data_IF_480153138610
#
_entry.id   IF_480153138610
#
_cell.length_a   1.000
_cell.length_b   1.000
_cell.length_c   1.000
_cell.angle_alpha   90.00
_cell.angle_beta   90.00
_cell.angle_gamma   90.00
#
_symmetry.space_group_name_H-M   'P 1'
#
loop_
_entity.id
_entity.type
_entity.pdbx_description
1 polymer ?
#
# COMPACT_ATOMS: atom_id res chain seq x y z
N UNK A 1 -3.90 -14.11 -6.89
CA UNK A 1 -4.86 -14.89 -6.43
C UNK A 1 -5.11 -16.50 -7.15
N UNK A 2 -5.44 -16.06 -8.30
CA UNK A 2 -5.83 -17.39 -8.95
C UNK A 2 -4.80 -18.57 -9.19
N UNK A 3 -3.48 -17.76 -9.37
CA UNK A 3 -2.25 -19.01 -9.26
C UNK A 3 -2.54 -19.54 -7.87
N UNK A 4 -2.44 -18.98 -6.64
CA UNK A 4 -2.70 -19.56 -5.75
C UNK A 4 -3.74 -20.86 -5.51
N UNK A 5 -4.63 -20.49 -5.94
CA UNK A 5 -6.33 -21.28 -5.88
C UNK A 5 -5.66 -22.15 -6.73
N UNK A 6 -4.87 -22.46 -7.93
CA UNK A 6 -4.44 -23.04 -9.07
C UNK A 6 -3.25 -24.39 -8.34
N UNK A 7 -2.29 -24.11 -8.17
CA UNK A 7 -1.86 -24.66 -6.83
C UNK A 7 -2.28 -25.32 -5.22
N UNK A 8 -3.31 -24.79 -5.33
CA UNK A 8 -4.28 -25.52 -4.53
C UNK A 8 -3.87 -24.91 -2.78
N UNK A 9 -3.48 -23.71 -2.88
CA UNK A 9 -2.39 -22.93 -1.80
C UNK A 9 -3.68 -22.64 -1.31
N UNK A 10 -4.04 -22.64 -0.06
CA UNK A 10 -5.16 -21.81 0.74
C UNK A 10 -4.43 -20.59 1.26
N UNK A 11 -5.54 -19.65 0.22
CA UNK A 11 -5.57 -17.88 0.77
C UNK A 11 -6.60 -17.06 1.23
N UNK A 12 -6.30 -15.94 1.46
CA UNK A 12 -7.49 -14.86 1.55
C UNK A 12 -6.84 -13.31 0.98
N UNK A 13 -7.33 -13.01 0.70
CA UNK A 13 -7.52 -11.48 0.51
C UNK A 13 -7.62 -10.45 0.86
N UNK A 14 -7.41 -9.22 1.19
CA UNK A 14 -8.25 -8.30 1.87
C UNK A 14 -7.77 -6.89 1.13
N UNK A 15 -8.63 -5.66 0.92
CA UNK A 15 -8.20 -4.62 0.07
C UNK A 15 -8.02 -3.17 1.48
N UNK A 16 -7.36 -2.65 1.09
CA UNK A 16 -7.49 -1.05 1.93
C UNK A 16 -7.72 0.09 1.17
N UNK A 17 -8.30 0.99 1.27
CA UNK A 17 -9.20 1.23 2.64
C UNK A 17 -10.19 0.32 2.31
N UNK A 18 -10.72 -0.18 2.97
CA UNK A 18 -12.14 -0.61 2.89
C UNK A 18 -13.51 -0.37 2.56
N UNK A 19 -13.75 0.82 1.59
CA UNK A 19 -14.63 1.57 0.84
C UNK A 19 -15.84 0.72 1.18
N UNK A 20 -16.65 1.65 1.99
CA UNK A 20 -18.09 1.13 2.09
C UNK A 20 -18.53 0.20 3.46
N UNK A 21 -17.15 -0.19 4.17
CA UNK A 21 -17.46 -0.69 5.66
C UNK A 21 -17.64 0.34 6.66
N UNK A 22 -17.99 0.37 7.47
CA UNK A 22 -17.97 1.02 8.66
C UNK A 22 -17.05 1.71 9.06
N UNK A 23 -15.79 0.86 9.13
CA UNK A 23 -14.40 1.32 9.49
C UNK A 23 -13.56 2.02 9.04
N UNK A 24 -14.19 2.09 7.56
CA UNK A 24 -13.17 2.65 6.61
C UNK A 24 -13.92 4.46 6.72
N UNK A 25 -15.23 4.67 7.58
CA UNK A 25 -15.75 6.00 7.86
C UNK A 25 -15.01 6.98 7.82
N UNK A 26 -14.09 7.41 8.81
CA UNK A 26 -13.15 8.46 8.76
C UNK A 26 -12.05 8.32 7.44
N UNK A 27 -11.51 7.15 6.90
CA UNK A 27 -10.59 7.89 5.58
C UNK A 27 -11.84 7.72 4.50
N UNK A 28 -12.77 7.75 4.42
CA UNK A 28 -13.66 8.12 3.17
C UNK A 28 -14.38 9.63 3.00
N UNK A 29 -13.73 10.17 4.68
CA UNK A 29 -14.58 11.86 4.92
C UNK A 29 -13.12 12.18 4.50
N UNK A 30 -11.93 11.93 4.65
CA UNK A 30 -10.93 12.46 4.63
C UNK A 30 -10.54 12.81 3.11
N UNK A 31 -10.47 11.73 2.25
CA UNK A 31 -10.74 11.84 0.68
C UNK A 31 -11.60 12.46 0.53
N UNK A 32 -12.82 12.29 1.00
CA UNK A 32 -14.07 13.59 0.91
C UNK A 32 -13.76 15.01 0.74
N UNK A 33 -12.58 15.20 1.51
CA UNK A 33 -11.97 16.58 1.93
C UNK A 33 -12.72 17.24 3.02
N UNK A 34 -13.79 16.46 3.76
CA UNK A 34 -14.52 16.42 5.03
C UNK A 34 -13.93 16.98 6.20
N UNK A 35 -12.79 16.74 6.19
CA UNK A 35 -11.38 17.34 7.27
C UNK A 35 -10.48 18.04 7.08
N UNK A 36 -10.55 18.92 5.86
CA UNK A 36 -9.84 20.27 5.47
C UNK A 36 -8.88 18.98 3.97
N UNK A 37 -8.10 19.80 3.47
CA UNK A 37 -7.08 19.70 2.42
C UNK A 37 -6.10 18.35 2.71
N UNK A 38 -5.29 17.94 1.46
CA UNK A 38 -4.32 16.79 2.04
C UNK A 38 -3.44 17.79 2.99
N UNK A 39 -2.92 19.10 2.93
CA UNK A 39 -1.97 19.74 3.73
C UNK A 39 -2.28 20.27 4.93
N UNK A 40 -3.45 20.16 5.52
CA UNK A 40 -4.16 20.56 6.49
C UNK A 40 -4.52 20.10 7.57
N UNK A 41 -4.30 18.35 6.92
CA UNK A 41 -5.05 17.10 8.03
C UNK A 41 -3.08 17.38 8.11
N UNK A 42 -2.49 16.83 9.34
CA UNK A 42 -0.93 16.35 9.60
C UNK A 42 -0.96 14.52 8.91
N UNK A 43 0.40 14.23 8.67
CA UNK A 43 0.52 13.15 8.27
C UNK A 43 0.24 11.94 9.49
N UNK A 44 0.37 12.49 10.65
CA UNK A 44 -0.31 11.51 11.56
C UNK A 44 -1.69 11.25 12.37
N UNK A 45 -2.78 12.47 12.02
CA UNK A 45 -3.98 12.62 11.75
C UNK A 45 -4.44 12.14 10.71
N UNK A 46 -4.36 11.75 9.48
CA UNK A 46 -4.53 10.96 8.66
C UNK A 46 -3.88 9.59 8.49
N UNK A 47 -2.87 9.01 9.35
CA UNK A 47 -2.47 8.00 9.75
C UNK A 47 -3.62 7.30 10.33
N UNK A 48 -4.17 8.12 11.40
CA UNK A 48 -4.92 6.99 12.63
C UNK A 48 -6.43 6.91 11.16
N UNK A 49 -6.98 7.13 10.89
CA UNK A 49 -7.91 6.97 9.87
C UNK A 49 -7.36 5.86 8.89
N UNK A 50 -6.41 5.25 8.52
CA UNK A 50 -6.66 4.09 7.41
C UNK A 50 -5.89 2.83 8.90
N UNK A 51 -4.94 3.45 9.76
CA UNK A 51 -4.92 2.31 10.99
C UNK A 51 -6.04 1.71 11.71
N UNK A 52 -7.19 2.52 11.78
CA UNK A 52 -8.32 2.04 12.36
C UNK A 52 -9.17 1.16 11.06
N UNK A 53 -8.77 1.28 9.92
CA UNK A 53 -9.81 0.66 9.19
C UNK A 53 -8.81 -0.63 9.37
N UNK A 54 -7.61 -0.85 9.44
CA UNK A 54 -6.73 -1.91 9.26
C UNK A 54 -7.19 -3.03 10.43
N UNK A 55 -7.06 -1.92 11.90
CA UNK A 55 -7.58 -2.63 12.88
C UNK A 55 -8.93 -3.12 13.24
N UNK A 56 -9.74 -2.59 12.36
CA UNK A 56 -11.31 -3.61 12.65
C UNK A 56 -11.02 -4.63 11.80
N UNK A 57 -10.16 -4.65 10.44
CA UNK A 57 -9.87 -6.05 9.67
C UNK A 57 -8.60 -6.92 10.67
N UNK A 58 -8.15 -6.61 11.38
CA UNK A 58 -6.97 -7.35 11.91
C UNK A 58 -7.67 -8.95 12.66
N UNK A 59 -8.62 -9.05 13.25
CA UNK A 59 -8.98 -10.23 13.96
C UNK A 59 -9.22 -11.30 12.80
N UNK A 60 -9.98 -10.70 11.91
CA UNK A 60 -10.05 -11.56 10.26
C UNK A 60 -8.91 -12.08 9.91
N UNK A 61 -7.64 -11.23 9.35
CA UNK A 61 -6.39 -11.66 9.21
C UNK A 61 -5.89 -12.50 9.93
N UNK A 62 -5.74 -12.28 11.61
CA UNK A 62 -5.16 -13.23 12.22
C UNK A 62 -5.27 -14.58 12.81
N UNK A 63 -7.14 -14.74 12.18
CA UNK A 63 -7.74 -16.06 11.73
C UNK A 63 -7.27 -16.44 10.81
N UNK A 64 -7.10 -15.96 9.60
CA UNK A 64 -6.60 -16.28 8.16
C UNK A 64 -5.23 -16.91 8.43
N UNK A 65 -4.35 -16.44 8.92
CA UNK A 65 -2.82 -16.84 9.00
C UNK A 65 -2.66 -17.77 10.13
N UNK A 66 -3.61 -17.89 10.98
CA UNK A 66 -3.74 -18.89 12.30
C UNK A 66 -4.30 -20.08 11.60
N UNK A 67 -5.29 -20.35 10.74
CA UNK A 67 -5.95 -21.34 9.69
C UNK A 67 -4.26 -21.61 8.80
N UNK A 68 -3.01 -21.44 8.75
CA UNK A 68 -2.35 -21.51 7.70
C UNK A 68 -2.37 -21.27 6.31
N UNK A 69 -3.46 -20.29 6.19
CA UNK A 69 -3.41 -19.08 4.87
C UNK A 69 -2.21 -18.35 4.28
N UNK A 70 -2.37 -17.88 3.38
CA UNK A 70 -1.29 -16.87 2.66
C UNK A 70 -2.57 -15.65 2.76
N UNK A 71 -2.36 -14.31 3.36
CA UNK A 71 -3.13 -13.56 3.18
C UNK A 71 -2.54 -12.62 1.97
N UNK A 72 -2.99 -12.01 0.82
CA UNK A 72 -2.74 -11.24 0.05
C UNK A 72 -3.40 -10.05 -0.02
N UNK A 73 -2.44 -8.62 0.78
CA UNK A 73 -3.15 -7.59 1.49
C UNK A 73 -3.01 -6.69 -0.44
N UNK A 74 -4.21 -5.88 -0.83
CA UNK A 74 -3.72 -4.56 -1.57
C UNK A 74 -3.47 -3.69 -1.19
N UNK A 75 -2.91 -2.94 -0.98
CA UNK A 75 -1.70 -2.42 0.11
C UNK A 75 -2.00 -2.62 1.69
N UNK A 76 -1.28 -2.12 2.23
CA UNK A 76 -1.62 -1.94 3.90
C UNK A 76 -0.78 -1.07 4.74
N UNK A 77 -0.04 -1.36 5.78
CA UNK A 77 0.16 -0.36 7.24
C UNK A 77 1.78 0.17 5.89
N UNK A 78 2.83 -0.53 4.89
CA UNK A 78 3.84 0.08 4.07
C UNK A 78 2.74 1.63 3.34
N UNK A 79 1.58 1.31 2.87
CA UNK A 79 0.92 2.53 2.27
C UNK A 79 0.58 3.63 2.83
N UNK A 80 0.59 3.58 4.27
CA UNK A 80 0.45 4.62 4.92
C UNK A 80 1.99 5.12 5.28
N UNK A 81 2.53 4.50 5.76
CA UNK A 81 3.99 5.08 5.51
C UNK A 81 4.16 5.98 4.22
N UNK A 82 4.18 5.51 3.18
CA UNK A 82 4.34 5.93 1.91
C UNK A 82 3.32 7.66 1.81
N UNK A 83 1.97 7.32 1.81
CA UNK A 83 1.42 8.64 1.57
C UNK A 83 1.74 9.48 2.36
N UNK A 84 1.96 9.43 3.60
CA UNK A 84 1.94 10.18 4.98
C UNK A 84 3.32 10.87 5.11
N UNK A 85 4.53 10.05 4.58
CA UNK A 85 5.75 10.37 4.35
C UNK A 85 5.88 11.27 3.55
N UNK A 86 4.97 11.36 2.14
CA UNK A 86 5.10 12.13 0.96
C UNK A 86 4.49 13.56 1.38
N UNK A 87 4.14 13.59 2.46
CA UNK A 87 3.82 14.76 3.27
C UNK A 87 4.92 15.59 4.06
N UNK A 88 6.05 15.05 4.10
CA UNK A 88 6.93 15.47 5.21
C UNK A 88 8.29 15.49 4.11
N UNK A 89 9.01 16.68 3.87
CA UNK A 89 10.07 16.91 3.19
C UNK A 89 11.15 16.65 3.89
N UNK A 90 11.28 16.69 5.40
CA UNK A 90 12.29 16.16 6.41
C UNK A 90 12.36 15.10 6.53
N UNK A 91 13.49 14.13 6.04
CA UNK A 91 13.54 12.63 6.46
C UNK A 91 13.79 12.17 7.47
N UNK A 92 14.29 13.42 8.67
CA UNK A 92 14.25 12.89 10.07
C UNK A 92 13.08 12.98 10.76
N UNK A 93 11.88 13.69 10.43
CA UNK A 93 10.21 13.89 10.58
C UNK A 93 9.79 12.37 10.28
N UNK A 94 10.02 12.43 8.60
CA UNK A 94 9.82 10.63 8.10
C UNK A 94 10.10 9.40 8.86
N UNK A 95 11.43 9.43 9.07
CA UNK A 95 12.02 8.46 9.90
C UNK A 95 11.09 8.13 11.12
N UNK A 96 10.59 9.51 11.60
CA UNK A 96 10.21 9.21 13.30
C UNK A 96 8.78 9.18 12.85
N UNK A 97 8.40 9.38 11.87
CA UNK A 97 6.57 8.97 11.73
C UNK A 97 6.68 7.84 11.06
N UNK A 98 7.33 6.78 10.35
CA UNK A 98 7.36 5.82 10.14
C UNK A 98 7.50 4.33 11.20
N UNK A 99 8.37 5.14 12.32
CA UNK A 99 8.43 4.14 13.33
C UNK A 99 7.88 4.43 14.11
N UNK A 100 6.76 5.94 14.54
CA UNK A 100 5.50 6.07 14.81
C UNK A 100 4.05 4.89 14.49
N UNK A 101 4.07 4.79 13.09
CA UNK A 101 3.28 4.38 12.69
C UNK A 101 3.18 3.11 12.78
N UNK A 102 4.71 2.46 12.21
CA UNK A 102 5.09 1.03 13.13
C UNK A 102 4.19 0.88 14.33
N UNK A 103 4.74 1.13 15.37
CA UNK A 103 4.80 0.63 17.03
C UNK A 103 2.77 1.15 17.15
N UNK A 104 2.07 2.07 16.69
CA UNK A 104 1.19 2.51 17.06
C UNK A 104 0.31 0.79 16.26
N UNK A 105 0.42 0.88 14.66
CA UNK A 105 -0.42 -0.37 14.02
C UNK A 105 -0.23 -1.94 14.70
N UNK A 106 1.64 -1.61 14.34
CA UNK A 106 1.71 -3.22 14.89
C UNK A 106 1.44 -3.65 16.30
N UNK A 107 1.89 -2.78 17.10
CA UNK A 107 2.05 -2.99 18.71
C UNK A 107 1.05 -2.40 19.23
N UNK A 108 0.88 -1.09 19.26
CA UNK A 108 -1.12 -0.61 19.89
C UNK A 108 -2.01 -1.32 19.40
N UNK A 109 -2.62 -0.98 18.68
CA UNK A 109 -3.23 -1.80 17.74
C UNK A 109 -3.07 -3.52 17.39
N UNK A 110 -2.29 -3.98 17.04
CA UNK A 110 -2.34 -5.36 17.05
C UNK A 110 -2.35 -6.13 15.87
N UNK A 111 -2.15 -5.14 14.80
CA UNK A 111 -2.63 -5.30 13.13
C UNK A 111 -0.93 -6.47 13.04
N UNK A 112 -1.38 -7.25 12.43
CA UNK A 112 -0.05 -8.37 12.04
C UNK A 112 0.74 -7.98 11.12
N UNK A 113 2.07 -7.95 11.58
CA UNK A 113 3.17 -7.40 10.33
C UNK A 113 3.34 -8.11 9.45
N UNK A 114 3.19 -7.54 7.94
CA UNK A 114 3.23 -8.64 7.13
C UNK A 114 4.75 -9.12 6.56
N UNK A 115 5.05 -10.67 6.62
CA UNK A 115 6.31 -11.06 6.53
C UNK A 115 6.88 -10.36 4.99
N UNK A 116 6.07 -9.67 3.87
CA UNK A 116 6.84 -9.32 2.78
C UNK A 116 5.67 -8.28 2.63
N UNK A 117 6.46 -6.88 1.98
CA UNK A 117 5.87 -6.27 1.30
C UNK A 117 6.15 -5.95 -0.11
N UNK A 118 5.67 -6.12 -1.03
CA UNK A 118 5.94 -5.92 -2.63
C UNK A 118 5.45 -4.41 -3.16
N UNK A 119 6.59 -3.72 -3.67
CA UNK A 119 6.17 -2.26 -4.10
C UNK A 119 6.52 -2.80 -5.39
N UNK A 120 5.18 -2.31 -6.14
CA UNK A 120 5.18 -1.94 -7.92
C UNK A 120 5.74 -0.72 -8.31
N UNK A 121 6.57 -0.66 -8.81
CA UNK A 121 7.32 0.94 -9.38
C UNK A 121 6.89 0.47 -10.82
N UNK A 122 6.35 1.68 -11.01
CA UNK A 122 6.04 2.87 -12.87
C UNK A 122 6.60 3.36 -12.83
N UNK A 123 6.61 4.23 -14.48
CA UNK A 123 7.21 5.33 -14.55
C UNK A 123 6.11 6.72 -14.56
N UNK A 124 6.56 7.72 -13.78
CA UNK A 124 6.02 8.72 -13.34
C UNK A 124 4.68 9.54 -14.23
N UNK A 125 5.29 8.95 -15.58
CA UNK A 125 4.37 9.55 -16.87
C UNK A 125 3.38 8.31 -16.86
N UNK A 126 3.52 7.16 -16.83
CA UNK A 126 2.90 5.86 -16.61
C UNK A 126 1.61 6.09 -15.92
N UNK A 127 2.25 6.56 -14.23
CA UNK A 127 1.33 6.48 -13.06
C UNK A 127 0.29 7.68 -13.37
N UNK A 128 0.88 9.05 -13.82
CA UNK A 128 -0.16 10.12 -14.83
C UNK A 128 -1.46 9.69 -15.05
N UNK A 129 -0.97 9.05 -16.58
CA UNK A 129 -1.78 8.72 -17.87
C UNK A 129 -3.00 7.73 -16.78
N UNK A 130 -2.27 6.67 -16.55
CA UNK A 130 -3.37 5.54 -15.66
C UNK A 130 -4.25 6.61 -14.63
N UNK A 131 -4.32 7.57 -13.83
CA UNK A 131 -5.02 8.41 -12.82
C UNK A 131 -5.91 8.81 -13.80
N UNK A 132 -5.31 9.44 -15.24
CA UNK A 132 -6.39 10.40 -16.06
C UNK A 132 -7.44 9.55 -16.78
N UNK A 133 -6.66 8.02 -16.98
CA UNK A 133 -7.39 7.20 -17.46
C UNK A 133 -8.52 6.84 -16.32
N UNK A 134 -8.92 6.77 -15.21
CA UNK A 134 -9.57 5.60 -13.79
C UNK A 134 -10.50 7.12 -13.82
N UNK A 135 -9.85 8.59 -13.84
CA UNK A 135 -10.93 9.51 -13.50
C UNK A 135 -12.07 9.69 -14.55
N UNK A 136 -11.78 9.46 -15.65
CA UNK A 136 -12.54 9.28 -17.19
C UNK A 136 -13.62 7.87 -16.68
N UNK A 137 -12.89 6.79 -16.83
CA UNK A 137 -13.55 5.25 -16.89
C UNK A 137 -14.52 5.33 -15.56
N UNK A 138 -14.57 6.22 -14.56
CA UNK A 138 -14.79 5.68 -13.50
C UNK A 138 -15.80 6.94 -13.09
N UNK A 139 -16.12 7.92 -14.00
CA UNK A 139 -16.61 8.95 -13.52
C UNK A 139 -16.45 9.91 -11.96
N UNK A 140 -14.90 9.19 -11.55
CA UNK A 140 -14.76 9.28 -10.38
C UNK A 140 -13.81 10.98 -10.44
N UNK A 141 -14.09 11.82 -9.52
CA UNK A 141 -13.02 13.19 -9.06
C UNK A 141 -11.92 12.13 -8.64
N UNK A 142 -10.66 13.16 -9.09
CA UNK A 142 -9.61 12.57 -8.69
C UNK A 142 -9.61 12.93 -7.18
N UNK A 143 -9.65 12.03 -6.24
CA UNK A 143 -8.61 12.37 -4.56
C UNK A 143 -7.72 13.44 -4.47
N UNK A 144 -8.11 13.95 -3.05
CA UNK A 144 -6.99 14.94 -2.78
C UNK A 144 -5.56 14.89 -3.40
N UNK A 145 -4.70 13.41 -3.06
CA UNK A 145 -3.65 13.05 -3.60
C UNK A 145 -3.50 13.04 -5.01
N UNK A 146 -4.21 12.57 -5.46
CA UNK A 146 -4.33 12.42 -6.87
C UNK A 146 -4.51 13.04 -7.90
N UNK A 147 -4.68 14.27 -7.28
CA UNK A 147 -4.41 16.34 -8.05
C UNK A 147 -3.10 16.66 -7.89
N UNK A 148 -2.50 15.89 -7.32
CA UNK A 148 -1.03 17.13 -7.01
C UNK A 148 -0.13 16.16 -7.37
N UNK A 149 0.73 16.78 -8.75
CA UNK A 149 1.89 16.20 -9.61
C UNK A 149 2.99 15.90 -8.42
N UNK A 150 3.07 17.10 -7.93
CA UNK A 150 4.64 17.12 -6.50
C UNK A 150 4.25 16.18 -5.76
N UNK A 151 3.12 15.96 -5.30
CA UNK A 151 2.85 15.06 -4.35
C UNK A 151 3.23 13.37 -5.30
N UNK A 152 3.07 13.41 -6.31
CA UNK A 152 2.93 12.19 -6.63
C UNK A 152 4.52 11.69 -6.64
N UNK A 153 5.16 12.50 -7.70
CA UNK A 153 6.78 12.44 -7.11
C UNK A 153 7.64 12.29 -5.75
N UNK A 154 7.09 12.80 -5.18
CA UNK A 154 7.67 12.57 -3.30
C UNK A 154 6.73 11.30 -3.05
N UNK A 155 5.95 10.96 -3.20
CA UNK A 155 5.41 9.40 -3.28
C UNK A 155 6.14 8.29 -3.61
N UNK A 156 6.43 8.65 -5.03
CA UNK A 156 7.32 7.68 -5.42
C UNK A 156 8.79 7.96 -4.87
N UNK A 157 9.57 8.89 -4.56
CA UNK A 157 10.78 8.56 -4.07
C UNK A 157 10.67 8.30 -2.65
N UNK A 158 9.39 8.36 -1.47
CA UNK A 158 9.28 7.99 -0.70
C UNK A 158 9.33 6.27 -0.58
N UNK A 159 8.56 5.72 -1.56
CA UNK A 159 8.20 4.26 -1.34
C UNK A 159 9.75 3.79 -1.91
N UNK A 160 10.98 4.10 -2.27
CA UNK A 160 12.13 3.79 -2.85
C UNK A 160 13.05 3.87 -1.55
N UNK A 161 12.58 5.09 -0.66
CA UNK A 161 13.22 5.27 0.67
C UNK A 161 12.80 4.20 1.78
N UNK A 162 11.45 4.31 1.52
CA UNK A 162 10.83 2.42 2.05
C UNK A 162 11.71 1.13 1.68
N UNK A 163 11.64 1.40 0.48
CA UNK A 163 12.05 0.16 -0.10
C UNK A 163 14.08 -0.79 0.34
N UNK A 164 14.31 0.82 0.63
CA UNK A 164 15.88 0.84 1.23
C UNK A 164 16.02 0.38 2.83
N UNK A 165 15.17 1.46 3.39
CA UNK A 165 14.25 0.73 5.12
C UNK A 165 14.25 -0.63 5.68
N UNK A 166 13.44 -1.47 4.58
CA UNK A 166 12.86 -2.21 5.21
C UNK A 166 13.48 -3.36 4.63
N UNK A 167 14.24 -4.75 5.24
CA UNK A 167 14.83 -5.52 4.40
C UNK A 167 13.70 -6.73 3.56
N UNK A 168 11.69 -6.45 4.53
CA UNK A 168 10.93 -6.94 4.32
C UNK A 168 10.45 -6.76 2.84
N UNK A 169 11.01 -5.89 2.17
CA UNK A 169 10.27 -5.01 1.03
C UNK A 169 11.05 -5.25 -0.20
N UNK A 170 10.44 -5.85 -0.93
CA UNK A 170 11.27 -6.35 -2.38
C UNK A 170 9.91 -5.38 -3.64
N UNK A 171 11.02 -4.47 -4.69
CA UNK A 171 10.75 -4.02 -5.51
C UNK A 171 10.60 -4.56 -6.40
N UNK A 172 9.02 -4.68 -7.61
CA UNK A 172 9.03 -5.13 -9.10
C UNK A 172 8.90 -3.82 -9.55
N UNK A 173 9.83 -3.88 -10.56
CA UNK A 173 9.96 -2.86 -11.65
C UNK A 173 9.07 -3.36 -12.92
N UNK A 174 7.79 -2.34 -12.77
CA UNK A 174 7.07 -2.92 -13.56
C UNK A 174 6.89 -1.79 -15.07
N UNK A 175 8.17 -1.44 -15.45
CA UNK A 175 8.66 -0.52 -16.34
C UNK A 175 9.22 -1.65 -17.42
N UNK A 176 8.98 -1.58 -18.92
CA UNK A 176 9.72 -2.11 -19.22
C UNK A 176 10.49 -1.28 -20.16
N UNK A 177 10.16 0.18 -20.63
CA UNK A 177 11.75 1.03 -20.52
C UNK A 177 10.81 2.62 -20.16
N UNK A 178 11.80 3.09 -20.46
CA UNK A 178 11.15 5.11 -19.83
C UNK A 178 9.73 5.19 -19.40
N UNK A 179 9.08 4.55 -21.17
CA UNK A 179 7.53 5.11 -21.20
C UNK A 179 6.52 4.33 -21.26
N UNK A 180 7.15 3.12 -21.18
CA UNK A 180 5.96 1.51 -21.28
C UNK A 180 6.35 0.42 -20.07
N UNK A 181 5.11 -0.12 -20.01
CA UNK A 181 5.12 -1.18 -18.87
C UNK A 181 5.20 -2.55 -19.51
N UNK A 182 5.90 -3.48 -18.49
CA UNK A 182 5.91 -4.77 -19.12
C UNK A 182 4.15 -5.33 -18.92
N UNK A 183 4.00 -6.29 -19.48
CA UNK A 183 2.64 -7.05 -19.47
C UNK A 183 2.18 -7.08 -18.05
N UNK A 184 0.99 -7.81 -18.27
CA UNK A 184 0.22 -7.76 -16.86
C UNK A 184 0.89 -9.15 -16.34
N UNK A 185 0.99 -10.29 -17.44
CA UNK A 185 1.82 -11.50 -17.43
C UNK A 185 3.04 -12.14 -17.03
N UNK A 186 4.12 -10.49 -17.34
CA UNK A 186 5.44 -10.89 -17.14
C UNK A 186 5.58 -9.61 -15.84
N UNK A 187 4.67 -9.10 -15.56
CA UNK A 187 4.79 -8.39 -13.94
C UNK A 187 4.07 -9.61 -13.18
N UNK A 188 3.29 -10.40 -13.27
CA UNK A 188 2.60 -11.51 -12.40
C UNK A 188 3.97 -12.55 -11.99
N UNK A 189 4.65 -12.78 -13.39
CA UNK A 189 6.11 -13.87 -13.56
C UNK A 189 6.74 -13.35 -12.14
N UNK A 190 6.94 -11.91 -12.23
CA UNK A 190 8.33 -11.82 -11.21
C UNK A 190 7.13 -11.59 -10.31
N UNK A 191 6.50 -11.26 -9.35
CA UNK A 191 5.48 -11.44 -8.20
C UNK A 191 5.58 -12.51 -8.02
N UNK A 192 5.37 -13.47 -8.18
CA UNK A 192 4.99 -14.56 -8.36
C UNK A 192 6.59 -15.39 -7.72
N UNK A 193 7.59 -15.48 -8.85
CA UNK A 193 8.75 -15.76 -8.41
C UNK A 193 9.30 -15.31 -6.37
N UNK A 194 8.92 -13.73 -6.46
CA UNK A 194 9.08 -13.40 -5.22
C UNK A 194 8.54 -14.49 -3.99
N UNK A 195 7.24 -14.26 -4.36
CA UNK A 195 6.10 -15.27 -3.45
C UNK A 195 6.69 -16.86 -3.75
N UNK A 196 7.37 -17.16 -4.51
CA UNK A 196 7.38 -18.74 -4.59
C UNK A 196 8.54 -18.76 -3.57
N UNK A 197 9.53 -18.06 -3.38
CA UNK A 197 10.62 -17.99 -2.85
C UNK A 197 10.30 -17.77 -0.95
N UNK A 198 9.52 -17.11 -1.07
CA UNK A 198 8.95 -16.76 0.40
C UNK A 198 8.49 -17.83 1.21
N UNK A 199 7.75 -18.80 0.18
CA UNK A 199 6.95 -19.73 0.48
C UNK A 199 7.98 -20.77 1.28
N UNK A 200 9.14 -21.24 -0.07
CA UNK A 200 10.18 -22.02 0.57
C UNK A 200 10.82 -22.14 1.25
N UNK A 201 10.86 -20.52 2.21
CA UNK A 201 11.82 -20.61 3.39
C UNK A 201 13.24 -20.33 2.76
N UNK A 202 13.47 -19.83 1.48
CA UNK A 202 14.64 -19.57 0.93
C UNK A 202 15.41 -17.60 1.47
N UNK A 203 15.92 -17.28 1.87
CA UNK A 203 16.62 -16.24 2.14
C UNK A 203 16.82 -15.42 0.68
N UNK A 204 15.68 -14.82 0.42
CA UNK A 204 15.78 -13.52 -0.42
C UNK A 204 16.95 -12.43 -0.64
#
# INVERSE_FOLDING_TARGET
LDRLKSENIANESVDFPRYGEPSAYFVEQYLGGKYGTADEVSAEKASVFYALDRFAASQGIHKALSAGKIVVANRFTLSNMGHQGAKLNDSTARAQLYKWIDAFEHETLGVPRPDMNIILTIPHSVAQANIDRRSVSYNRAKDIHEANDDFMRRSIDVYYELSELFDACREVKCEADETSMKSPDEIHRLVWDIVQNLRQGNKL
#
